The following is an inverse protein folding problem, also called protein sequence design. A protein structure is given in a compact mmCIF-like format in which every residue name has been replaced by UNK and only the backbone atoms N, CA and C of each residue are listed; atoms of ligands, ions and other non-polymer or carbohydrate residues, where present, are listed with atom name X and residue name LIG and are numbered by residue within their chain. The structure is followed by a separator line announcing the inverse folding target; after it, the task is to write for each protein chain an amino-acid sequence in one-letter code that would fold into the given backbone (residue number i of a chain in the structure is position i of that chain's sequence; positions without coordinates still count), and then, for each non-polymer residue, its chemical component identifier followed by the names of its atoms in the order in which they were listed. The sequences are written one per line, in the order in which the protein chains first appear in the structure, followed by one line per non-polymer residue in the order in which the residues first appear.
data_IF_304121158401
#
_entry.id   IF_304121158401
#
_cell.length_a   1.000
_cell.length_b   1.000
_cell.length_c   1.000
_cell.angle_alpha   90.00
_cell.angle_beta   90.00
_cell.angle_gamma   90.00
#
_symmetry.space_group_name_H-M   'P 1'
#
loop_
_entity.id
_entity.type
_entity.pdbx_description
1 polymer ?
#
# COMPACT_ATOMS: atom_id res chain seq x y z
N UNK A 1 30.40 -3.04 -29.03
CA UNK A 1 28.77 -3.05 -27.29
C UNK A 1 27.84 -2.61 -28.22
N UNK A 2 26.71 -3.27 -27.90
CA UNK A 2 25.34 -2.88 -28.21
C UNK A 2 24.88 -1.24 -27.14
N UNK A 3 24.44 -0.39 -27.27
CA UNK A 3 24.21 1.10 -27.05
C UNK A 3 23.62 0.72 -25.59
N UNK A 4 22.50 -0.41 -25.31
CA UNK A 4 22.15 -1.03 -24.11
C UNK A 4 22.87 -1.07 -23.39
N UNK A 5 23.93 -2.34 -23.49
CA UNK A 5 25.02 -2.61 -22.87
C UNK A 5 26.19 -1.52 -22.02
N UNK A 6 26.01 -1.07 -23.36
CA UNK A 6 27.41 0.23 -22.12
C UNK A 6 26.70 1.24 -21.49
N UNK A 7 25.36 1.83 -21.69
CA UNK A 7 24.36 2.27 -21.01
C UNK A 7 24.09 1.23 -19.43
N UNK A 8 23.76 0.59 -19.66
CA UNK A 8 23.70 -0.27 -18.08
C UNK A 8 25.40 -0.41 -17.59
N UNK A 9 25.91 -0.53 -18.24
CA UNK A 9 27.52 -0.34 -17.72
C UNK A 9 27.85 0.90 -17.02
N UNK A 10 27.49 1.99 -17.46
CA UNK A 10 27.60 3.30 -17.01
C UNK A 10 26.82 3.49 -15.55
N UNK A 11 25.37 2.65 -15.86
CA UNK A 11 24.47 2.97 -14.29
C UNK A 11 25.72 1.86 -13.08
N UNK A 12 25.81 0.73 -13.88
CA UNK A 12 27.26 0.48 -13.24
C UNK A 12 28.24 0.54 -12.33
N UNK A 13 28.56 1.52 -12.96
CA UNK A 13 30.34 2.22 -12.64
C UNK A 13 29.56 3.18 -11.63
N UNK A 14 28.92 3.79 -11.90
CA UNK A 14 28.00 5.01 -11.39
C UNK A 14 27.74 4.35 -9.59
N UNK A 15 26.48 3.30 -9.88
CA UNK A 15 26.37 2.91 -8.56
C UNK A 15 27.46 1.94 -7.88
N UNK A 16 28.44 2.11 -8.77
CA UNK A 16 29.91 0.86 -7.97
C UNK A 16 30.50 1.88 -6.65
N UNK A 17 30.71 3.12 -6.80
CA UNK A 17 31.00 3.99 -6.10
C UNK A 17 30.77 4.38 -4.61
N UNK A 18 31.04 4.32 -3.92
CA UNK A 18 31.15 4.28 -2.15
C UNK A 18 30.10 5.26 -2.12
N UNK A 19 30.08 6.89 -2.87
CA UNK A 19 29.39 7.99 -2.60
C UNK A 19 28.98 8.19 -3.68
N UNK A 20 27.39 7.95 -4.18
CA UNK A 20 26.76 8.10 -5.31
C UNK A 20 26.71 9.76 -5.99
N UNK A 21 27.45 10.14 -6.99
CA UNK A 21 26.89 11.55 -7.71
C UNK A 21 25.69 11.47 -7.95
N UNK A 22 25.24 12.41 -7.98
CA UNK A 22 23.28 12.90 -7.74
C UNK A 22 23.29 13.30 -8.99
N UNK A 23 24.28 14.19 -9.33
CA UNK A 23 24.19 14.94 -10.59
C UNK A 23 24.67 14.51 -11.80
N UNK A 24 25.74 13.16 -12.07
CA UNK A 24 25.60 12.54 -12.68
C UNK A 24 24.35 11.47 -12.69
N UNK A 25 23.85 10.95 -11.81
CA UNK A 25 22.88 9.64 -12.03
C UNK A 25 21.89 10.53 -12.50
N UNK A 26 21.46 11.58 -12.16
CA UNK A 26 20.30 12.32 -12.70
C UNK A 26 20.33 12.61 -14.17
N UNK A 27 21.41 13.29 -14.66
CA UNK A 27 22.08 13.15 -16.11
C UNK A 27 21.81 11.70 -16.47
N UNK A 28 22.20 10.80 -16.23
CA UNK A 28 22.26 9.67 -16.63
C UNK A 28 20.56 8.79 -17.05
N UNK A 29 20.25 9.25 -15.43
CA UNK A 29 18.39 8.99 -15.85
C UNK A 29 17.30 9.69 -16.70
N UNK A 30 18.20 11.06 -16.95
CA UNK A 30 17.23 11.93 -17.65
C UNK A 30 17.22 10.83 -18.74
N UNK A 31 17.25 10.25 -19.99
CA UNK A 31 16.66 8.94 -20.94
C UNK A 31 16.30 7.83 -20.56
N UNK A 32 15.91 7.72 -19.26
CA UNK A 32 15.00 6.66 -18.43
C UNK A 32 16.37 5.43 -18.18
N UNK A 33 15.96 5.07 -17.36
CA UNK A 33 16.52 3.73 -16.27
C UNK A 33 16.23 2.04 -16.78
N UNK A 34 17.13 1.81 -17.72
CA UNK A 34 17.24 0.44 -17.90
C UNK A 34 16.70 -0.49 -16.57
N UNK A 35 15.64 -1.76 -17.57
CA UNK A 35 15.18 -2.26 -16.72
C UNK A 35 15.57 -3.63 -15.76
N UNK A 36 16.86 -3.78 -16.67
CA UNK A 36 17.81 -5.06 -16.59
C UNK A 36 18.30 -4.58 -14.86
N UNK A 37 18.64 -6.19 -14.16
CA UNK A 37 19.41 -6.25 -12.77
C UNK A 37 18.86 -5.29 -12.03
N UNK A 38 17.52 -4.97 -12.13
CA UNK A 38 16.88 -4.44 -10.92
C UNK A 38 17.29 -2.70 -10.72
N UNK A 39 18.20 -2.29 -11.84
CA UNK A 39 18.72 -1.15 -11.81
C UNK A 39 17.78 -0.08 -11.53
N UNK A 40 16.44 -0.24 -12.19
CA UNK A 40 15.21 1.48 -12.25
C UNK A 40 14.93 0.84 -11.01
N UNK A 41 14.84 0.56 -10.37
CA UNK A 41 14.59 -0.16 -8.45
C UNK A 41 15.70 0.74 -7.81
N UNK A 42 16.94 0.78 -7.96
CA UNK A 42 18.02 1.14 -7.31
C UNK A 42 18.00 2.46 -7.53
N UNK A 43 18.56 2.94 -8.44
CA UNK A 43 18.31 4.44 -9.07
C UNK A 43 17.27 5.12 -8.85
N UNK A 44 15.50 4.57 -8.56
CA UNK A 44 14.91 5.31 -8.07
C UNK A 44 14.42 5.35 -6.61
N UNK A 45 15.09 4.48 -5.83
CA UNK A 45 15.32 4.63 -4.51
C UNK A 45 16.51 5.57 -3.97
N UNK A 46 17.14 5.93 -4.97
CA UNK A 46 18.16 7.02 -4.88
C UNK A 46 17.80 8.36 -5.35
N UNK A 47 16.92 8.37 -6.30
CA UNK A 47 16.44 9.76 -6.65
C UNK A 47 15.44 10.59 -5.75
N UNK A 48 14.38 9.28 -5.49
CA UNK A 48 13.45 9.45 -4.28
C UNK A 48 14.17 9.53 -3.14
N UNK A 49 15.96 10.05 -2.88
CA UNK A 49 15.83 10.18 -1.34
C UNK A 49 15.53 9.16 -0.25
N UNK A 50 14.97 7.64 -0.63
CA UNK A 50 14.98 6.70 0.08
C UNK A 50 15.71 6.35 0.70
N UNK A 51 16.89 5.70 -0.46
CA UNK A 51 18.28 5.97 0.02
C UNK A 51 19.54 6.90 0.34
N UNK A 52 20.13 7.19 1.33
CA UNK A 52 21.64 8.49 1.24
C UNK A 52 22.64 7.99 -0.17
N UNK A 53 23.08 8.79 -0.49
CA UNK A 53 24.35 9.30 -1.66
C UNK A 53 25.45 8.22 -0.51
N UNK A 54 25.96 7.72 0.33
CA UNK A 54 26.72 7.16 0.99
C UNK A 54 26.16 5.80 1.29
N UNK A 55 26.63 4.89 0.54
CA UNK A 55 26.51 3.07 0.69
C UNK A 55 26.62 2.74 1.46
N UNK A 56 27.61 3.09 2.70
CA UNK A 56 27.89 2.98 4.22
C UNK A 56 26.76 3.37 4.91
N UNK A 57 25.76 4.31 4.88
CA UNK A 57 24.36 4.43 6.02
C UNK A 57 23.12 3.69 4.94
N UNK A 58 23.52 2.80 4.01
CA UNK A 58 22.58 2.34 3.57
C UNK A 58 21.54 0.93 4.23
N UNK A 59 22.35 0.15 4.73
CA UNK A 59 21.74 -0.46 6.19
C UNK A 59 21.40 -0.02 7.27
N UNK A 60 21.91 0.89 7.54
CA UNK A 60 21.26 1.88 9.13
C UNK A 60 20.03 2.37 8.70
N UNK A 61 20.33 3.07 7.73
CA UNK A 61 19.03 3.97 7.46
C UNK A 61 17.98 2.93 7.03
N UNK A 62 18.16 1.84 5.89
CA UNK A 62 17.21 1.05 6.18
C UNK A 62 16.11 0.07 7.19
N UNK A 63 17.18 0.00 8.31
CA UNK A 63 16.69 -0.92 9.47
C UNK A 63 16.01 0.38 10.47
N UNK A 64 15.92 1.95 10.70
CA UNK A 64 15.72 2.29 11.08
C UNK A 64 14.22 2.90 10.50
N UNK A 65 14.40 2.74 9.21
CA UNK A 65 12.99 3.27 8.10
C UNK A 65 11.86 1.92 8.71
N UNK A 66 12.46 1.14 8.45
CA UNK A 66 11.83 -0.76 9.00
C UNK A 66 11.31 -0.33 10.46
N UNK A 67 11.86 -0.04 11.38
CA UNK A 67 11.21 0.02 12.83
C UNK A 67 10.42 1.28 13.32
N UNK A 68 10.33 2.75 12.41
CA UNK A 68 9.95 3.15 12.44
C UNK A 68 8.36 2.75 11.72
N UNK A 69 8.07 2.04 10.80
CA UNK A 69 7.18 1.95 9.95
C UNK A 69 6.28 0.35 10.57
N UNK A 70 7.35 0.00 11.67
CA UNK A 70 6.76 -1.12 12.68
C UNK A 70 5.95 -0.17 14.04
N UNK A 71 6.30 0.52 14.43
CA UNK A 71 5.61 1.75 14.92
C UNK A 71 3.83 2.04 14.81
N UNK A 72 4.22 2.85 13.26
CA UNK A 72 2.89 3.29 12.62
C UNK A 72 1.98 2.27 12.65
N UNK A 73 2.47 0.91 12.31
CA UNK A 73 1.76 -0.12 12.19
C UNK A 73 0.64 -0.51 13.30
N UNK A 74 1.48 -0.25 14.54
CA UNK A 74 0.93 -0.91 15.81
C UNK A 74 0.48 0.55 16.51
N UNK A 75 0.33 1.76 16.44
CA UNK A 75 0.05 2.60 16.24
C UNK A 75 -1.58 3.15 16.00
N UNK A 76 -1.41 3.08 14.74
CA UNK A 76 -2.63 3.78 13.76
C UNK A 76 -3.05 2.52 13.35
N UNK A 77 -2.76 1.33 13.20
CA UNK A 77 -3.92 0.01 12.74
C UNK A 77 -4.60 -0.31 14.00
N UNK A 78 -5.29 0.29 15.11
CA UNK A 78 -5.77 -0.56 16.14
C UNK A 78 -6.87 -0.28 15.83
N UNK A 79 -7.77 -1.94 16.92
CA UNK A 79 -9.26 -1.36 16.89
C UNK A 79 -9.69 -0.81 17.79
N UNK A 80 -11.29 0.55 17.22
CA UNK A 80 -11.52 0.95 18.72
C UNK A 80 -11.93 0.28 19.71
N UNK A 81 -11.64 1.10 20.69
CA UNK A 81 -12.45 0.24 22.23
C UNK A 81 -11.06 -0.11 23.22
N UNK A 82 -11.95 1.03 24.37
CA UNK A 82 -11.54 1.31 25.35
C UNK A 82 -12.42 0.46 26.79
N UNK A 83 -11.91 0.27 27.87
CA UNK A 83 -13.37 -0.34 28.64
C UNK A 83 -14.31 0.63 28.83
N UNK A 84 -14.77 1.86 28.81
CA UNK A 84 -15.66 2.51 28.80
C UNK A 84 -16.36 3.16 27.20
N UNK A 85 -15.65 2.75 26.36
CA UNK A 85 -16.14 3.36 24.84
C UNK A 85 -16.71 2.53 24.43
N UNK A 86 -17.83 3.10 23.46
CA UNK A 86 -18.68 2.32 22.75
C UNK A 86 -19.20 3.03 21.50
N UNK A 87 -19.55 2.15 20.72
CA UNK A 87 -19.81 2.80 19.43
C UNK A 87 -20.85 3.79 18.69
N UNK A 88 -21.60 4.05 19.80
CA UNK A 88 -22.42 4.90 19.96
C UNK A 88 -22.08 6.55 20.64
N UNK A 89 -20.96 6.61 21.20
CA UNK A 89 -20.56 8.09 21.93
C UNK A 89 -20.07 9.06 20.87
N UNK A 90 -20.99 9.86 20.98
CA UNK A 90 -21.19 11.04 19.94
C UNK A 90 -20.09 11.61 20.15
N UNK A 91 -18.86 12.04 21.61
CA UNK A 91 -18.02 12.60 21.99
C UNK A 91 -17.01 12.68 20.93
N UNK A 92 -16.91 14.22 20.68
CA UNK A 92 -15.35 14.00 19.52
C UNK A 92 -13.87 13.84 20.20
N UNK A 93 -14.05 12.87 21.81
CA UNK A 93 -12.61 12.62 22.15
C UNK A 93 -12.85 10.81 21.50
N UNK A 94 -14.07 10.36 21.38
CA UNK A 94 -14.39 9.15 21.56
C UNK A 94 -13.15 8.31 20.00
N UNK A 95 -12.85 7.05 20.81
CA UNK A 95 -11.86 6.83 19.67
C UNK A 95 -13.04 6.02 18.72
N UNK A 96 -14.26 6.19 18.89
CA UNK A 96 -15.52 5.23 17.61
C UNK A 96 -15.42 6.56 16.62
N UNK A 97 -15.30 7.19 17.32
CA UNK A 97 -15.47 8.72 16.25
C UNK A 97 -14.37 8.59 14.86
N UNK A 98 -13.38 8.87 15.67
CA UNK A 98 -11.82 9.20 14.96
C UNK A 98 -12.03 7.48 13.66
N UNK A 99 -12.09 6.27 14.66
CA UNK A 99 -12.72 5.19 13.77
C UNK A 99 -13.50 5.19 12.28
N UNK A 100 -14.72 5.73 12.86
CA UNK A 100 -15.94 5.99 11.66
C UNK A 100 -14.95 7.16 10.96
N UNK A 101 -14.59 8.38 10.86
CA UNK A 101 -13.95 9.10 9.89
C UNK A 101 -12.86 8.29 9.01
N UNK A 102 -12.29 7.70 10.08
CA UNK A 102 -10.90 7.00 9.18
C UNK A 102 -11.53 5.48 8.00
N UNK A 103 -12.65 5.18 8.45
CA UNK A 103 -13.23 4.31 7.57
C UNK A 103 -14.02 5.49 6.05
N UNK A 104 -14.37 6.49 6.32
CA UNK A 104 -14.24 7.27 5.21
C UNK A 104 -13.76 7.45 4.33
N UNK A 105 -12.14 8.09 4.59
CA UNK A 105 -10.88 8.13 4.30
C UNK A 105 -10.80 6.79 3.30
N UNK A 106 -10.83 5.45 4.72
CA UNK A 106 -10.36 4.35 3.99
C UNK A 106 -11.18 3.69 2.64
N UNK A 107 -12.52 3.66 2.86
CA UNK A 107 -13.18 3.69 1.98
C UNK A 107 -13.00 4.29 0.24
N UNK A 108 -12.71 5.64 0.14
CA UNK A 108 -12.24 6.40 -1.10
C UNK A 108 -10.85 5.38 -1.60
N UNK A 109 -10.16 4.63 -0.74
CA UNK A 109 -8.75 4.54 -0.92
C UNK A 109 -8.94 3.25 -1.48
N UNK A 110 -9.65 2.52 -0.94
CA UNK A 110 -10.09 0.73 -0.95
C UNK A 110 -10.69 1.13 -2.72
N UNK A 111 -11.47 1.52 -3.00
CA UNK A 111 -11.85 1.84 -4.43
C UNK A 111 -11.15 2.11 -5.21
N UNK A 112 -10.07 3.06 -4.79
CA UNK A 112 -9.37 3.62 -5.77
C UNK A 112 -8.31 2.41 -5.77
N UNK A 113 -7.69 1.76 -5.30
CA UNK A 113 -6.95 0.93 -4.80
C UNK A 113 -7.17 -0.24 -6.17
N UNK A 114 -8.23 -1.14 -5.97
CA UNK A 114 -9.01 -2.07 -6.25
C UNK A 114 -8.94 -1.47 -7.86
N UNK A 115 -9.31 -0.54 -9.01
CA UNK A 115 -8.93 -0.31 -9.87
C UNK A 115 -7.57 0.76 -10.53
N UNK A 116 -6.37 0.10 -9.51
CA UNK A 116 -5.03 0.64 -9.69
C UNK A 116 -4.71 -0.50 -10.81
N UNK A 117 -4.07 0.63 -12.40
CA UNK A 117 -3.96 -0.67 -13.37
C UNK A 117 -4.33 -1.98 -13.38
N UNK A 118 -5.82 -1.77 -14.21
CA UNK A 118 -6.47 -3.60 -13.83
C UNK A 118 -5.86 -4.38 -15.35
N UNK A 119 -4.78 -3.52 -16.19
CA UNK A 119 -4.17 -4.48 -17.15
C UNK A 119 -3.30 -5.21 -16.98
N UNK A 120 -2.67 -5.30 -15.75
CA UNK A 120 -1.97 -5.81 -14.98
C UNK A 120 -1.72 -6.45 -13.89
N UNK A 121 -1.99 -8.25 -13.96
CA UNK A 121 -2.56 -9.21 -12.49
C UNK A 121 -1.52 -8.76 -11.45
N UNK A 122 -0.47 -8.21 -11.33
CA UNK A 122 0.44 -7.58 -10.40
C UNK A 122 -0.22 -7.42 -9.35
N UNK A 123 -0.77 -6.30 -9.65
CA UNK A 123 -1.92 -5.67 -8.17
C UNK A 123 -2.70 -7.02 -7.21
N UNK A 124 -3.15 -7.99 -8.23
CA UNK A 124 -3.99 -8.76 -7.69
C UNK A 124 -3.26 -10.36 -7.01
N UNK A 125 -2.12 -10.26 -7.12
CA UNK A 125 -1.06 -11.24 -6.75
C UNK A 125 -0.90 -10.98 -5.53
N UNK A 126 -0.21 -12.22 -5.09
CA UNK A 126 -0.09 -12.42 -3.60
C UNK A 126 1.50 -11.75 -3.28
N UNK A 127 1.85 -10.76 -2.51
CA UNK A 127 3.17 -10.24 -2.46
C UNK A 127 3.93 -11.45 -1.63
N UNK A 128 5.20 -11.06 -1.56
CA UNK A 128 6.54 -12.76 -1.41
C UNK A 128 6.03 -12.33 -0.04
N UNK A 129 6.01 -11.08 0.62
CA UNK A 129 6.18 -10.28 1.75
C UNK A 129 4.96 -9.57 2.19
N UNK A 130 4.10 -10.55 2.87
CA UNK A 130 2.85 -10.25 3.66
C UNK A 130 3.59 -9.22 4.65
N UNK A 131 2.39 -8.68 4.95
CA UNK A 131 2.72 -7.90 6.76
C UNK A 131 1.83 -9.18 7.76
N UNK A 132 2.89 -9.79 8.47
CA UNK A 132 1.94 -11.02 9.38
C UNK A 132 1.22 -10.68 10.48
N UNK A 133 1.56 -9.55 11.22
CA UNK A 133 0.58 -8.82 12.32
C UNK A 133 -1.08 -8.84 11.45
N UNK A 134 -0.98 -8.32 10.26
CA UNK A 134 -2.28 -7.62 9.58
C UNK A 134 -2.89 -9.24 9.23
N UNK A 135 -1.93 -9.99 8.34
CA UNK A 135 -2.81 -11.36 7.50
C UNK A 135 -3.34 -12.40 8.48
N UNK A 136 -2.46 -12.22 9.46
CA UNK A 136 -2.97 -13.48 10.71
C UNK A 136 -3.51 -12.87 12.20
N UNK A 137 -4.37 -11.15 11.86
CA UNK A 137 -5.06 -10.81 12.77
C UNK A 137 -6.40 -11.15 12.93
N UNK A 138 -7.15 -12.62 11.80
CA UNK A 138 -8.14 -13.10 11.79
C UNK A 138 -8.97 -11.63 11.53
N UNK A 139 -8.50 -10.76 10.36
CA UNK A 139 -9.28 -9.95 10.01
C UNK A 139 -9.24 -8.53 10.47
N UNK A 140 -8.94 -8.86 11.55
CA UNK A 140 -9.24 -7.46 12.89
C UNK A 140 -8.46 -6.34 12.69
N UNK A 141 -7.53 -6.34 11.71
CA UNK A 141 -6.14 -5.29 11.60
C UNK A 141 -6.50 -5.35 9.99
N UNK A 142 -7.39 -6.13 9.27
CA UNK A 142 -7.43 -5.96 7.65
C UNK A 142 -8.12 -4.35 7.32
N UNK A 143 -7.27 -3.40 6.67
CA UNK A 143 -8.28 -2.43 6.20
C UNK A 143 -9.36 -2.57 5.39
N UNK A 144 -9.29 -3.04 4.40
CA UNK A 144 -10.47 -3.68 3.18
C UNK A 144 -11.90 -4.45 4.39
N UNK A 145 -11.32 -5.35 5.31
CA UNK A 145 -12.89 -5.36 5.89
C UNK A 145 -13.42 -4.82 7.21
N UNK A 146 -12.61 -3.38 7.42
CA UNK A 146 -13.77 -2.31 8.15
C UNK A 146 -14.25 -1.50 7.25
N UNK A 147 -13.97 -1.20 5.92
CA UNK A 147 -15.18 -1.02 4.67
C UNK A 147 -16.14 -1.61 3.65
N UNK A 148 -15.57 -3.36 3.87
CA UNK A 148 -16.47 -3.99 3.54
C UNK A 148 -18.29 -3.62 4.03
N UNK A 149 -18.54 -3.10 3.17
CA UNK A 149 -20.38 -2.97 3.59
C UNK A 149 -21.00 -4.40 3.64
N UNK A 150 -21.63 -4.25 5.05
CA UNK A 150 -22.42 -5.61 5.66
C UNK A 150 -23.15 -5.45 4.46
N UNK A 151 -23.04 -6.05 3.58
CA UNK A 151 -24.69 -6.11 2.61
C UNK A 151 -25.73 -6.62 3.40
N UNK A 152 -26.75 -6.13 4.19
CA UNK A 152 -27.65 -7.24 4.77
C UNK A 152 -27.83 -7.88 4.15
N UNK A 153 -27.88 -9.42 4.52
CA UNK A 153 -28.26 -10.51 4.26
C UNK A 153 -30.23 -10.34 4.32
N UNK A 154 -30.71 -10.11 2.91
CA UNK A 154 -32.08 -10.13 3.36
C UNK A 154 -32.08 -11.44 2.02
N UNK A 155 -33.76 -12.05 2.89
CA UNK A 155 -34.49 -13.21 1.45
C UNK A 155 -35.60 -12.59 1.68
N UNK A 156 -35.92 -12.94 0.16
CA UNK A 156 -37.22 -12.53 -0.28
C UNK A 156 -38.51 -13.82 0.41
N UNK A 157 -39.01 -13.13 0.75
CA UNK A 157 -40.87 -14.52 1.74
C UNK A 157 -41.39 -14.77 0.10
N UNK A 158 -41.37 -15.76 -0.37
CA UNK A 158 -42.05 -16.18 -1.64
C UNK A 158 -43.62 -16.68 -0.51
N UNK A 159 -44.44 -16.13 -1.22
CA UNK A 159 -46.08 -16.35 -0.85
C UNK A 159 -46.82 -17.07 -1.95
N UNK A 160 -46.92 -18.53 -1.76
CA UNK A 160 -47.74 -19.53 -2.60
C UNK A 160 -48.96 -19.44 -1.99
N UNK A 161 -49.53 -19.03 -2.78
CA UNK A 161 -51.18 -18.85 -2.24
C UNK A 161 -51.81 -20.27 -1.41
N UNK A 162 -52.75 -19.68 -0.21
CA UNK A 162 -53.08 -20.03 0.58
C UNK A 162 -52.14 -20.05 1.88
N UNK A 163 -51.35 -18.79 1.87
CA UNK A 163 -51.58 -18.48 3.41
C UNK A 163 -49.97 -19.00 4.33
N UNK A 164 -49.36 -20.12 3.61
CA UNK A 164 -48.29 -20.73 3.90
C UNK A 164 -46.95 -19.85 3.12
N UNK A 165 -45.72 -19.49 3.88
CA UNK A 165 -44.68 -18.11 3.54
C UNK A 165 -43.91 -19.47 3.89
N UNK A 166 -42.66 -19.70 2.73
CA UNK A 166 -41.69 -20.87 2.53
C UNK A 166 -40.70 -19.49 2.46
N UNK A 167 -39.46 -19.52 3.50
CA UNK A 167 -38.21 -19.10 3.20
C UNK A 167 -37.91 -19.45 2.17
N UNK A 168 -37.48 -19.44 0.45
CA UNK A 168 -36.47 -20.01 -0.33
C UNK A 168 -35.33 -19.24 -0.10
N UNK A 169 -34.26 -20.61 0.23
CA UNK A 169 -32.99 -20.50 0.72
C UNK A 169 -32.47 -20.64 -0.65
N UNK A 170 -33.01 -20.73 -2.11
CA UNK A 170 -32.29 -20.44 -3.00
C UNK A 170 -32.14 -19.33 -4.10
N UNK A 171 -31.76 -18.64 -3.63
CA UNK A 171 -31.18 -17.61 -4.52
C UNK A 171 -30.18 -17.67 -5.01
N UNK A 172 -29.91 -18.51 -6.16
CA UNK A 172 -28.79 -18.46 -7.07
C UNK A 172 -28.74 -17.40 -7.78
N UNK A 173 -28.14 -16.07 -7.17
CA UNK A 173 -27.44 -15.31 -7.81
C UNK A 173 -26.24 -14.86 -7.01
N UNK A 174 -25.04 -15.46 -8.12
CA UNK A 174 -24.08 -15.10 -8.42
C UNK A 174 -23.04 -14.18 -7.22
N UNK A 175 -22.21 -14.13 -6.53
CA UNK A 175 -21.38 -13.56 -5.38
C UNK A 175 -20.54 -12.34 -6.79
N UNK A 176 -21.66 -11.60 -7.69
CA UNK A 176 -20.44 -11.41 -8.78
C UNK A 176 -21.01 -10.12 -9.59
N UNK A 177 -21.77 -9.49 -8.77
CA UNK A 177 -22.29 -8.12 -9.19
C UNK A 177 -22.49 -6.95 -8.42
N UNK A 178 -21.40 -6.63 -7.47
CA UNK A 178 -20.29 -5.52 -7.18
C UNK A 178 -19.28 -5.73 -6.84
N UNK A 179 -18.43 -4.66 -7.39
CA UNK A 179 -17.24 -4.82 -8.03
C UNK A 179 -16.46 -6.39 -8.77
N UNK A 180 -15.99 -6.07 -10.13
CA UNK A 180 -15.29 -7.48 -10.67
C UNK A 180 -14.12 -8.26 -9.80
N UNK A 181 -14.41 -9.34 -9.95
CA UNK A 181 -13.08 -10.70 -9.67
C UNK A 181 -12.34 -9.88 -8.73
N UNK A 182 -12.03 -9.53 -7.15
CA UNK A 182 -11.66 -8.75 -6.50
C UNK A 182 -11.01 -10.02 -5.15
N UNK A 183 -11.12 -10.93 -5.22
CA UNK A 183 -11.48 -11.77 -3.86
C UNK A 183 -10.19 -11.86 -3.54
N UNK A 184 -10.41 -11.12 -2.02
CA UNK A 184 -9.42 -11.15 -0.76
C UNK A 184 -8.82 -12.97 -0.82
N UNK A 185 -7.07 -12.34 -0.59
CA UNK A 185 -6.27 -13.24 0.13
C UNK A 185 -6.86 -14.33 1.06
N UNK A 186 -6.50 -16.23 1.37
CA UNK A 186 -6.33 -16.44 2.65
C UNK A 186 -5.92 -16.02 3.73
N UNK A 187 -6.29 -16.25 4.79
CA UNK A 187 -5.25 -15.84 5.93
C UNK A 187 -4.00 -16.35 5.49
N UNK A 188 -2.76 -15.40 6.03
CA UNK A 188 -1.78 -15.81 5.67
C UNK A 188 -0.95 -15.21 4.34
N UNK A 189 -1.50 -14.81 3.51
CA UNK A 189 -1.29 -13.99 2.59
C UNK A 189 -1.84 -12.65 2.38
N UNK A 190 -1.29 -11.67 1.78
CA UNK A 190 -1.61 -10.30 1.69
C UNK A 190 -1.72 -9.72 0.18
N UNK A 191 -2.31 -8.95 -0.55
CA UNK A 191 -2.55 -8.96 -2.01
C UNK A 191 -1.69 -7.83 -1.96
N UNK A 192 -0.86 -6.93 -3.54
CA UNK A 192 -0.28 -5.99 -3.56
C UNK A 192 -0.95 -4.82 -3.59
N UNK A 193 -2.42 -4.91 -3.61
CA UNK A 193 -3.29 -3.52 -3.62
C UNK A 193 -3.53 -3.61 -1.90
N UNK A 194 -3.46 -4.25 -1.08
CA UNK A 194 -3.66 -4.12 0.22
C UNK A 194 -2.61 -3.60 0.91
N UNK A 195 -1.18 -4.08 0.18
CA UNK A 195 0.18 -3.19 0.90
C UNK A 195 0.27 -1.76 0.53
N UNK A 196 -0.84 -1.52 -0.77
CA UNK A 196 -0.76 0.10 -1.59
C UNK A 196 -1.97 0.77 -0.50
N UNK A 197 -2.92 -0.34 -0.18
CA UNK A 197 -4.05 0.32 0.65
C UNK A 197 -3.79 1.14 1.51
N UNK A 198 -3.02 0.27 2.72
CA UNK A 198 -2.34 0.39 3.89
C UNK A 198 -1.48 1.64 3.57
N UNK A 199 -0.35 1.65 2.54
CA UNK A 199 0.56 2.67 2.01
C UNK A 199 -0.29 4.49 2.69
N UNK A 200 -1.20 4.04 1.33
CA UNK A 200 -2.23 5.47 1.88
C UNK A 200 -2.83 5.69 2.81
N UNK A 201 -3.21 4.90 3.50
CA UNK A 201 -4.31 4.90 4.89
C UNK A 201 -3.23 5.44 5.68
N UNK A 202 -1.87 5.15 6.01
CA UNK A 202 -0.74 5.47 6.90
C UNK A 202 -0.28 7.23 6.25
N UNK A 203 -0.15 7.28 5.17
CA UNK A 203 0.23 8.81 4.97
C UNK A 203 -1.21 9.70 5.31
N UNK A 204 -2.18 9.53 4.22
CA UNK A 204 -3.32 10.01 5.17
C UNK A 204 -3.79 10.48 6.68
N UNK A 205 -3.01 9.17 7.70
CA UNK A 205 -3.04 9.19 8.85
C UNK A 205 -2.29 10.17 9.59
N UNK A 206 -1.13 9.81 8.96
CA UNK A 206 0.51 11.00 9.61
C UNK A 206 0.38 11.82 8.88
N UNK A 207 -0.53 12.88 7.86
CA UNK A 207 -0.54 14.14 7.54
C UNK A 207 -2.25 14.60 7.37
N UNK A 208 -2.41 14.74 8.41
CA UNK A 208 -4.17 15.20 8.47
C UNK A 208 -4.36 16.35 8.24
N UNK A 209 -3.09 17.48 7.14
CA UNK A 209 -3.52 18.64 6.70
C UNK A 209 -3.59 17.99 5.17
N UNK A 210 -3.08 17.66 4.55
CA UNK A 210 -3.48 16.95 3.61
C UNK A 210 -4.23 16.05 3.44
N UNK A 211 -4.59 14.39 3.96
CA UNK A 211 -5.10 13.85 3.89
C UNK A 211 -5.05 12.84 2.64
N UNK A 212 -6.37 12.03 2.66
CA UNK A 212 -5.78 11.53 0.78
C UNK A 212 -6.66 12.04 -0.08
N UNK A 213 -6.24 11.81 -1.47
CA UNK A 213 -6.91 12.66 -2.42
C UNK A 213 -6.96 11.86 -3.66
N UNK A 214 -7.86 11.34 -4.10
CA UNK A 214 -7.93 10.90 -5.44
C UNK A 214 -6.81 10.76 -6.55
N UNK A 215 -6.02 9.87 -6.96
CA UNK A 215 -5.43 9.81 -7.85
C UNK A 215 -4.02 9.81 -6.96
N UNK A 216 -3.99 10.23 -5.80
CA UNK A 216 -2.56 9.55 -5.38
C UNK A 216 -1.80 8.05 -5.18
N UNK A 217 -3.02 7.27 -5.60
CA UNK A 217 -3.05 5.47 -5.46
C UNK A 217 -2.37 5.63 -7.32
N UNK A 218 -2.34 6.54 -8.41
CA UNK A 218 -1.76 6.25 -9.78
C UNK A 218 -0.21 6.70 -9.44
N UNK A 219 -0.12 7.27 -8.37
CA UNK A 219 1.51 7.91 -8.40
C UNK A 219 1.89 7.12 -7.86
N UNK A 220 1.48 6.11 -6.43
CA UNK A 220 2.09 5.09 -6.11
C UNK A 220 2.36 4.06 -6.59
N UNK A 221 1.30 3.67 -7.54
CA UNK A 221 1.24 2.61 -7.98
C UNK A 221 2.50 2.18 -9.21
N UNK A 222 2.69 2.71 -9.71
CA UNK A 222 4.14 2.48 -10.59
C UNK A 222 5.40 2.39 -9.87
N UNK A 223 5.25 3.21 -8.39
CA UNK A 223 6.84 3.30 -7.60
C UNK A 223 6.44 2.05 -7.06
N UNK A 224 5.46 1.40 -6.12
CA UNK A 224 5.37 0.30 -5.18
C UNK A 224 5.85 -1.00 -5.97
N UNK A 225 5.46 -0.95 -7.54
CA UNK A 225 5.40 -2.02 -8.67
C UNK A 225 7.10 -2.17 -9.02
N UNK A 226 7.99 -1.02 -9.05
CA UNK A 226 8.93 -0.43 -9.84
C UNK A 226 9.81 -1.04 -8.57
N UNK A 227 9.50 -1.19 -7.25
CA UNK A 227 10.26 -1.75 -5.66
C UNK A 227 9.98 -3.15 -5.77
N UNK A 228 8.91 -3.65 -5.54
CA UNK A 228 8.06 -4.85 -5.42
C UNK A 228 8.83 -5.57 -6.63
N UNK A 229 9.17 -5.38 -8.13
CA UNK A 229 10.10 -6.23 -8.79
C UNK A 229 11.21 -6.09 -8.90
N UNK A 230 12.41 -5.44 -8.23
CA UNK A 230 13.58 -5.41 -8.15
C UNK A 230 14.31 -6.81 -8.05
N UNK A 231 14.89 -7.33 -8.95
CA UNK A 231 15.81 -8.66 -8.55
C UNK A 231 16.61 -8.49 -7.25
N UNK A 232 17.10 -7.61 -6.66
CA UNK A 232 17.60 -8.07 -5.32
C UNK A 232 16.81 -8.72 -3.97
N UNK A 233 16.67 -9.43 -3.47
CA UNK A 233 16.14 -9.61 -2.26
C UNK A 233 15.86 -9.22 -1.04
N UNK A 234 17.35 -8.16 -1.01
CA UNK A 234 17.42 -7.72 0.03
C UNK A 234 16.82 -6.29 -0.24
N UNK A 235 16.67 -5.59 -0.72
CA UNK A 235 16.10 -4.79 -1.73
C UNK A 235 14.57 -5.13 -1.67
N UNK A 236 14.04 -6.46 -1.87
CA UNK A 236 12.57 -6.48 -1.52
C UNK A 236 12.13 -6.99 -0.56
N UNK A 237 13.12 -7.57 0.30
CA UNK A 237 12.29 -8.19 1.33
C UNK A 237 11.42 -7.65 2.28
N UNK A 238 10.94 -8.02 3.39
CA UNK A 238 9.71 -8.14 4.09
C UNK A 238 9.13 -6.35 4.71
N UNK A 239 10.58 -5.56 4.78
CA UNK A 239 10.27 -4.37 5.25
C UNK A 239 10.78 -3.76 4.09
N UNK A 240 10.97 -3.54 2.88
CA UNK A 240 10.86 -2.80 2.03
C UNK A 240 10.17 -2.26 1.55
N UNK A 241 9.01 -3.33 0.82
CA UNK A 241 7.85 -2.95 -0.13
C UNK A 241 7.10 -2.07 0.15
N UNK A 242 6.94 -2.05 2.05
CA UNK A 242 5.61 -1.01 2.36
C UNK A 242 6.35 0.63 2.70
N UNK A 243 7.59 1.06 2.49
CA UNK A 243 8.14 2.27 2.67
C UNK A 243 8.70 3.58 2.01
N UNK A 244 7.98 2.73 0.28
CA UNK A 244 8.34 3.79 -0.43
C UNK A 244 7.28 5.19 -0.31
N UNK A 245 6.64 5.02 0.32
CA UNK A 245 5.77 6.20 -0.26
C UNK A 245 5.85 7.44 0.95
N UNK A 246 6.27 7.11 2.36
CA UNK A 246 6.59 7.79 2.96
C UNK A 246 8.14 8.81 2.65
N UNK A 247 8.53 8.61 1.59
CA UNK A 247 9.90 9.14 1.24
C UNK A 247 9.36 10.07 -0.39
N UNK A 248 8.47 9.56 -0.86
CA UNK A 248 7.74 10.04 -2.08
C UNK A 248 6.91 11.12 -1.77
N UNK A 249 6.42 11.25 -0.73
CA UNK A 249 4.71 11.98 -0.57
C UNK A 249 5.70 13.16 1.04
N UNK A 250 6.68 12.81 2.03
CA UNK A 250 7.36 13.77 1.75
C UNK A 250 8.38 14.89 1.26
N UNK A 251 7.46 15.09 0.97
CA UNK A 251 8.06 16.77 -0.07
C UNK A 251 8.34 17.38 0.25
N UNK A 252 9.34 17.25 1.58
CA UNK A 252 10.59 18.16 1.75
C UNK A 252 11.02 18.69 0.64
N UNK A 253 10.56 19.07 -0.58
CA UNK A 253 10.48 19.40 -1.54
C UNK A 253 10.87 21.15 -1.43
N UNK A 254 10.68 21.96 -0.17
CA UNK A 254 11.75 23.13 0.00
C UNK A 254 12.34 22.62 1.09
N UNK A 255 13.90 22.70 1.01
CA UNK A 255 14.65 23.19 2.14
C UNK A 255 14.26 24.50 2.78
N UNK A 256 13.96 24.29 3.64
CA UNK A 256 13.79 25.42 4.48
C UNK A 256 15.18 26.14 4.30
N UNK A 257 14.74 27.16 3.26
CA UNK A 257 16.04 28.33 3.23
C UNK A 257 15.79 29.12 4.15
N UNK A 258 17.30 29.41 4.78
CA UNK A 258 17.56 29.98 5.72
C UNK A 258 17.26 31.42 6.01
#
# INVERSE_FOLDING_TARGET
MSLQKARIKAFEDLLGQDVINMGQLQKLAFNGVPEEKGLRSLVWKILLHYLPQEKDAWQSTLLKKRQLYQQFIDEIIVSPGGPSDHPLNISPDSSWSVYFKDNEVLLQIDKDVRRLCPDINFFQSATEFPCLEIVNSNGVKRLHKRVEQSVLSYSTLERRGLGVATLSNEIRRSSSVTSGDYTPLNEGCEAHWEVVERMLFLYAKLNPGQGYVQGMNEIIGPIYHTFACDTNKDYRSKKHSCFTFNSVMFLDFLPANP
#
